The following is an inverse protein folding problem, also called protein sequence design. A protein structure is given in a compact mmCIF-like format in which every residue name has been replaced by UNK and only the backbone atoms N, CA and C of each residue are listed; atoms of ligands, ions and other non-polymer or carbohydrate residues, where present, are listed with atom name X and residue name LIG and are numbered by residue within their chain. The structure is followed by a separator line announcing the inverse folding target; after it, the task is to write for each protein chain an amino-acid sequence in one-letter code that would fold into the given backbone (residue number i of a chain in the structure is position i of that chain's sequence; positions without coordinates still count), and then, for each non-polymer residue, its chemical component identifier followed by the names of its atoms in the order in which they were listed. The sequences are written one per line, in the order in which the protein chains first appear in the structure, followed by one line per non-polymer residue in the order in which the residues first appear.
data_IF_867492482623
#
_entry.id   IF_867492482623
#
_cell.length_a   1.000
_cell.length_b   1.000
_cell.length_c   1.000
_cell.angle_alpha   90.00
_cell.angle_beta   90.00
_cell.angle_gamma   90.00
#
_symmetry.space_group_name_H-M   'P 1'
#
loop_
_entity.id
_entity.type
_entity.pdbx_description
1 polymer ?
#
# COMPACT_ATOMS: atom_id res chain seq x y z
N UNK A 1 -14.93 -18.94 -1.77
CA UNK A 1 -13.29 -18.88 -1.07
C UNK A 1 -13.74 -18.03 0.09
N UNK A 2 -12.58 -18.06 0.89
CA UNK A 2 -12.04 -17.54 1.81
C UNK A 2 -11.68 -15.87 1.96
N UNK A 3 -11.76 -14.80 2.00
CA UNK A 3 -11.36 -14.10 1.73
C UNK A 3 -10.11 -13.75 1.81
N UNK A 4 -9.26 -14.19 2.74
CA UNK A 4 -7.83 -14.70 3.19
C UNK A 4 -6.89 -14.90 1.62
N UNK A 5 -7.93 -16.36 1.29
CA UNK A 5 -7.37 -16.70 0.20
C UNK A 5 -7.29 -16.05 -1.10
N UNK A 6 -8.55 -15.30 -0.91
CA UNK A 6 -8.45 -14.41 -2.31
C UNK A 6 -7.46 -13.32 -2.61
N UNK A 7 -6.66 -12.59 -1.21
CA UNK A 7 -6.40 -11.62 -1.16
C UNK A 7 -4.83 -12.37 -1.29
N UNK A 8 -4.74 -13.38 -0.85
CA UNK A 8 -3.33 -14.12 -0.99
C UNK A 8 -2.46 -14.19 -2.26
N UNK A 9 -3.56 -14.91 -3.01
CA UNK A 9 -3.17 -14.57 -4.44
C UNK A 9 -3.33 -13.64 -5.19
N UNK A 10 -3.73 -12.53 -5.03
CA UNK A 10 -4.41 -11.58 -5.38
C UNK A 10 -5.76 -11.92 -5.90
N UNK A 11 -6.57 -10.27 -5.82
CA UNK A 11 -7.53 -10.78 -6.27
C UNK A 11 -8.24 -10.22 -7.71
N UNK A 12 -7.69 -9.86 -8.37
CA UNK A 12 -7.54 -9.46 -10.04
C UNK A 12 -6.59 -9.82 -10.52
N UNK A 13 -5.31 -9.26 -10.39
CA UNK A 13 -4.06 -9.60 -10.71
C UNK A 13 -3.20 -10.33 -9.12
N UNK A 14 -2.35 -11.31 -10.14
CA UNK A 14 -0.78 -12.19 -8.63
C UNK A 14 -0.90 -10.95 -7.91
N UNK A 15 -0.52 -11.77 -6.75
CA UNK A 15 -0.14 -10.86 -5.41
C UNK A 15 1.85 -10.66 -6.48
N UNK A 16 2.58 -12.04 -6.94
CA UNK A 16 3.71 -11.45 -7.09
C UNK A 16 4.41 -12.28 -6.24
N UNK A 17 5.67 -11.37 -6.34
CA UNK A 17 7.00 -11.95 -6.05
C UNK A 17 7.15 -11.02 -4.14
N UNK A 18 8.16 -11.33 -3.40
CA UNK A 18 8.17 -10.38 -2.21
C UNK A 18 8.67 -9.57 -2.50
N UNK A 19 8.07 -8.43 -1.62
CA UNK A 19 8.45 -6.92 -2.50
C UNK A 19 9.96 -6.52 -2.02
N UNK A 20 10.13 -6.62 -3.50
CA UNK A 20 12.20 -5.99 -2.68
C UNK A 20 11.94 -4.71 -2.68
N UNK A 21 10.86 -3.90 -2.14
CA UNK A 21 11.15 -2.78 -0.92
C UNK A 21 10.97 -3.07 -0.01
N UNK A 22 10.89 -4.47 0.72
CA UNK A 22 10.60 -5.10 2.18
C UNK A 22 11.40 -4.54 3.07
N UNK A 23 12.15 -3.64 3.14
CA UNK A 23 13.01 -2.72 3.76
C UNK A 23 12.37 -1.66 4.28
N UNK A 24 11.05 -1.25 3.51
CA UNK A 24 10.56 0.07 4.30
C UNK A 24 9.01 -0.30 4.80
N UNK A 25 8.95 -2.11 4.80
CA UNK A 25 7.93 -2.01 5.46
C UNK A 25 7.83 -3.07 6.86
N UNK A 26 7.02 -3.17 7.74
CA UNK A 26 6.86 -3.70 8.62
C UNK A 26 6.13 -4.75 8.33
N UNK A 27 6.58 -6.17 8.46
CA UNK A 27 5.82 -7.43 8.10
C UNK A 27 6.06 -7.74 6.80
N UNK A 28 5.26 -8.75 5.86
CA UNK A 28 5.47 -9.28 4.64
C UNK A 28 4.52 -8.70 3.88
N UNK A 29 4.95 -8.41 2.81
CA UNK A 29 4.69 -8.07 1.89
C UNK A 29 5.02 -8.72 0.43
N UNK A 30 4.21 -8.36 -0.67
CA UNK A 30 4.45 -8.71 -2.43
C UNK A 30 4.15 -7.66 -3.04
N UNK A 31 5.25 -7.71 -4.09
CA UNK A 31 4.82 -6.80 -5.11
C UNK A 31 4.80 -7.42 -6.83
N UNK A 32 3.58 -6.86 -7.43
CA UNK A 32 3.41 -7.59 -8.85
C UNK A 32 3.82 -6.44 -9.88
N UNK A 33 4.40 -6.07 -10.62
CA UNK A 33 4.69 -5.06 -11.44
C UNK A 33 4.12 -5.05 -12.84
N UNK A 34 3.29 -4.06 -12.71
CA UNK A 34 2.24 -4.04 -13.72
C UNK A 34 2.43 -2.90 -15.06
N UNK A 35 3.35 -1.91 -14.77
CA UNK A 35 3.67 -0.78 -15.79
C UNK A 35 4.83 -0.10 -15.23
N UNK A 36 5.92 -0.38 -15.88
CA UNK A 36 7.36 0.20 -15.74
C UNK A 36 7.96 0.38 -16.79
N UNK A 37 7.84 1.51 -17.63
CA UNK A 37 8.16 1.51 -19.36
C UNK A 37 8.76 3.19 -19.11
N UNK A 38 10.15 3.05 -19.22
CA UNK A 38 10.93 5.03 -19.29
C UNK A 38 9.81 5.58 -19.92
N UNK A 39 9.39 5.47 -21.16
CA UNK A 39 8.05 6.59 -21.40
C UNK A 39 6.46 6.77 -20.66
N UNK A 40 6.28 6.22 -19.87
CA UNK A 40 5.06 6.40 -19.39
C UNK A 40 5.25 6.42 -18.43
N UNK A 41 5.02 8.09 -17.92
CA UNK A 41 5.48 9.14 -16.20
C UNK A 41 4.73 8.24 -15.36
N UNK A 42 4.07 7.13 -15.46
CA UNK A 42 3.65 6.03 -14.20
C UNK A 42 4.18 5.07 -13.87
N UNK A 43 4.37 4.61 -12.49
CA UNK A 43 4.37 3.29 -12.21
C UNK A 43 2.98 2.60 -12.16
N UNK A 44 2.72 1.22 -12.23
CA UNK A 44 1.65 0.90 -11.65
C UNK A 44 2.43 -0.78 -11.27
N UNK A 45 1.77 -0.80 -10.26
CA UNK A 45 2.02 -2.45 -9.31
C UNK A 45 0.90 -2.64 -8.78
N UNK A 46 0.47 -3.74 -8.51
CA UNK A 46 0.12 -4.77 -7.42
C UNK A 46 0.47 -4.78 -6.34
N UNK A 47 0.36 -4.25 -5.35
CA UNK A 47 0.47 -4.74 -3.49
C UNK A 47 0.01 -5.57 -2.49
N UNK A 48 0.34 -6.40 -1.99
CA UNK A 48 -0.35 -7.01 -1.32
C UNK A 48 0.01 -7.29 -0.28
N UNK A 49 -0.63 -7.00 1.06
CA UNK A 49 0.36 -7.04 2.57
C UNK A 49 -0.57 -8.25 3.52
N UNK A 50 0.51 -8.98 4.01
CA UNK A 50 -0.19 -10.13 5.06
C UNK A 50 -0.64 -9.22 6.14
N UNK A 51 -1.52 -9.75 6.99
CA UNK A 51 -2.13 -9.15 8.15
C UNK A 51 -0.99 -8.47 8.92
N UNK A 52 -1.32 -7.14 9.28
CA UNK A 52 -0.53 -6.74 10.20
C UNK A 52 1.00 -5.67 9.56
N UNK A 53 0.42 -5.97 8.17
CA UNK A 53 2.02 -5.51 7.15
C UNK A 53 1.49 -3.85 6.99
N UNK A 54 2.64 -3.34 7.14
CA UNK A 54 2.17 -1.37 6.47
C UNK A 54 3.34 -1.06 6.01
N UNK A 55 3.47 -0.08 5.27
CA UNK A 55 4.52 0.83 5.00
C UNK A 55 4.99 1.49 5.62
N UNK A 56 6.03 2.30 5.80
CA UNK A 56 6.88 2.89 6.59
C UNK A 56 6.49 4.43 6.10
N UNK A 57 6.07 5.59 7.06
CA UNK A 57 5.65 6.63 6.53
C UNK A 57 6.59 7.31 4.94
N UNK A 58 5.71 7.90 4.31
CA UNK A 58 6.84 8.06 3.18
C UNK A 58 5.79 9.37 2.57
N UNK A 59 6.43 10.06 1.52
CA UNK A 59 6.45 11.12 0.90
C UNK A 59 6.67 10.76 -0.37
N UNK A 60 5.66 11.23 -1.59
CA UNK A 60 5.84 11.44 -3.12
C UNK A 60 6.08 12.61 -3.38
N UNK A 61 7.84 12.83 -4.34
CA UNK A 61 7.87 14.25 -4.30
C UNK A 61 7.64 14.45 -6.19
N UNK A 62 7.66 15.72 -6.37
CA UNK A 62 7.01 16.10 -7.44
C UNK A 62 6.63 14.80 -8.60
N UNK A 63 4.97 14.72 -7.45
CA UNK A 63 4.27 13.32 -8.35
C UNK A 63 3.31 13.45 -7.36
N UNK A 64 2.93 11.89 -7.57
CA UNK A 64 1.35 11.53 -6.36
C UNK A 64 1.26 9.99 -6.53
N UNK A 65 0.24 9.62 -5.33
CA UNK A 65 -0.02 7.99 -5.78
C UNK A 65 -1.27 8.51 -5.91
N UNK A 66 -1.87 7.09 -6.28
CA UNK A 66 -3.59 6.59 -6.68
C UNK A 66 -3.37 5.47 -5.89
N UNK A 67 -4.35 5.09 -4.85
CA UNK A 67 -4.54 3.70 -4.59
C UNK A 67 -5.94 2.96 -5.29
N UNK A 68 -5.89 1.60 -5.68
CA UNK A 68 -7.29 1.65 -5.81
C UNK A 68 -6.98 0.29 -5.38
N UNK A 69 -7.99 0.19 -4.20
CA UNK A 69 -8.31 -0.79 -3.43
C UNK A 69 -8.98 -2.34 -3.88
N UNK A 70 -8.53 -3.77 -4.12
CA UNK A 70 -8.72 -4.47 -4.96
C UNK A 70 -9.67 -5.42 -3.56
N UNK A 71 -9.22 -5.79 -2.69
CA UNK A 71 -9.66 -6.87 -2.24
C UNK A 71 -9.02 -6.58 -0.69
N UNK A 72 -9.29 -7.45 0.33
CA UNK A 72 -9.08 -7.19 1.72
C UNK A 72 -9.65 -6.05 2.62
N UNK A 73 -9.17 -5.69 3.56
CA UNK A 73 -9.45 -4.66 4.72
C UNK A 73 -7.94 -3.63 5.07
N UNK A 74 -7.98 -2.84 4.95
CA UNK A 74 -6.22 -1.94 5.52
C UNK A 74 -7.03 -0.63 5.88
N UNK A 75 -6.13 -0.04 6.04
CA UNK A 75 -5.48 1.38 6.82
C UNK A 75 -4.96 2.10 5.67
N UNK A 76 -5.77 3.73 6.12
CA UNK A 76 -4.76 4.56 5.33
C UNK A 76 -4.70 5.89 6.27
N UNK A 77 -3.38 6.36 6.45
CA UNK A 77 -3.22 7.59 7.28
C UNK A 77 -1.92 8.98 6.88
N UNK A 78 -2.64 9.58 6.76
CA UNK A 78 -2.00 10.86 6.76
C UNK A 78 -1.41 11.68 7.73
N UNK A 79 -0.15 12.07 8.03
CA UNK A 79 0.16 12.73 9.49
C UNK A 79 -0.59 13.42 9.42
N UNK A 80 -1.13 13.72 11.39
CA UNK A 80 -2.40 14.51 11.74
C UNK A 80 -3.42 14.27 11.43
N UNK A 81 -3.78 13.64 10.86
CA UNK A 81 -5.19 13.03 9.90
C UNK A 81 -6.09 11.59 10.85
N UNK A 82 -6.59 11.47 11.01
CA UNK A 82 -7.60 10.16 11.70
C UNK A 82 -7.00 9.37 10.35
N UNK A 83 -6.95 7.81 10.62
CA UNK A 83 -7.12 6.70 9.83
C UNK A 83 -8.34 6.68 9.18
N UNK A 84 -8.11 5.70 7.81
CA UNK A 84 -9.26 5.78 7.11
C UNK A 84 -9.41 4.43 6.98
N UNK A 85 -10.24 3.80 7.31
CA UNK A 85 -10.54 2.61 7.03
C UNK A 85 -10.30 1.78 5.31
N UNK A 86 -10.00 1.16 4.99
CA UNK A 86 -10.26 0.88 3.60
C UNK A 86 -10.73 -0.73 2.77
N UNK A 87 -11.61 -0.71 2.34
CA UNK A 87 -12.03 -2.12 1.62
C UNK A 87 -12.46 -2.12 -0.03
N UNK A 88 -12.37 -3.02 -0.68
CA UNK A 88 -12.28 -3.48 -2.08
C UNK A 88 -13.05 -2.26 -2.78
N UNK A 89 -13.25 -1.32 -4.04
CA UNK A 89 -13.52 -0.37 -4.48
C UNK A 89 -13.42 0.77 -4.01
N UNK A 90 -12.58 1.06 -2.79
CA UNK A 90 -12.23 2.77 -2.31
C UNK A 90 -10.74 3.07 -3.36
N UNK A 91 -10.65 3.94 -3.32
CA UNK A 91 -9.38 4.99 -3.91
C UNK A 91 -8.99 5.93 -3.32
N UNK A 92 -8.09 5.98 -3.29
CA UNK A 92 -7.19 6.82 -2.41
C UNK A 92 -6.56 7.76 -3.39
N UNK A 93 -6.06 9.28 -3.00
CA UNK A 93 -4.89 9.69 -4.26
C UNK A 93 -4.20 10.53 -3.02
N UNK A 94 -3.10 10.24 -3.18
CA UNK A 94 -2.26 10.83 -2.06
C UNK A 94 -1.82 12.08 -2.72
N UNK A 95 -1.55 13.35 -2.86
CA UNK A 95 -0.36 14.89 -3.51
C UNK A 95 0.36 14.59 -3.65
N UNK A 96 1.60 15.47 -4.21
CA UNK A 96 2.54 15.49 -3.71
C UNK A 96 3.02 16.34 -2.19
N UNK A 97 3.96 15.66 -1.95
CA UNK A 97 4.65 16.34 -0.17
C UNK A 97 3.74 15.81 1.17
N UNK A 98 2.72 14.82 0.90
CA UNK A 98 2.01 14.58 1.82
C UNK A 98 2.69 13.41 2.56
N UNK A 99 2.89 13.18 3.80
CA UNK A 99 3.50 12.11 4.51
C UNK A 99 2.35 11.62 4.80
N UNK A 100 2.28 10.02 4.63
CA UNK A 100 1.57 9.10 4.73
C UNK A 100 1.92 7.39 4.51
N UNK A 101 1.08 6.64 5.27
CA UNK A 101 1.27 5.39 5.56
C UNK A 101 0.27 4.24 4.92
N UNK A 102 0.09 3.13 4.55
CA UNK A 102 -0.69 2.19 4.51
C UNK A 102 -0.52 0.74 4.69
N UNK A 103 -1.81 0.19 4.96
CA UNK A 103 -1.10 -1.01 4.90
C UNK A 103 -2.70 -2.09 5.46
N UNK A 104 -2.23 -3.42 5.56
CA UNK A 104 -2.83 -4.24 6.02
C UNK A 104 -4.12 -3.68 7.89
N UNK A 105 -4.87 -4.31 7.67
CA UNK A 105 -5.50 -4.40 9.36
C UNK A 105 -4.60 -5.82 9.85
N UNK A 106 -5.29 -6.00 11.03
CA UNK A 106 -4.32 -6.82 12.24
C UNK A 106 -5.24 -8.35 11.42
N UNK A 107 -6.03 -8.42 10.98
CA UNK A 107 -6.85 -9.94 10.90
C UNK A 107 -7.44 -10.45 9.37
N UNK A 108 -7.15 -9.01 8.71
CA UNK A 108 -7.18 -9.36 7.18
C UNK A 108 -6.01 -9.07 6.35
N UNK A 109 -5.62 -10.33 4.92
CA UNK A 109 -4.70 -9.62 3.70
C UNK A 109 -5.63 -8.31 3.65
N UNK A 110 -4.71 -7.42 2.64
CA UNK A 110 -5.25 -6.08 1.83
C UNK A 110 -4.66 -6.12 0.77
N UNK A 111 -4.87 -5.88 -0.04
CA UNK A 111 -4.40 -5.98 -1.44
C UNK A 111 -5.02 -4.24 -2.55
N UNK A 112 -4.00 -3.42 -3.57
CA UNK A 112 -4.21 -2.61 -3.96
C UNK A 112 -3.53 -2.72 -4.99
N UNK A 113 -3.80 -1.83 -6.05
CA UNK A 113 -3.19 -1.20 -7.12
C UNK A 113 -2.64 0.07 -6.74
N UNK A 114 -1.55 0.38 -7.31
CA UNK A 114 -0.73 1.40 -6.83
C UNK A 114 -0.29 2.41 -8.07
N UNK A 115 -0.71 3.57 -8.62
CA UNK A 115 -0.11 4.35 -9.53
C UNK A 115 0.25 5.41 -9.26
N UNK A 116 1.55 5.55 -9.48
CA UNK A 116 2.94 6.62 -8.79
C UNK A 116 3.22 6.63 -9.62
N UNK A 117 3.54 8.52 -9.42
CA UNK A 117 4.66 9.34 -10.01
C UNK A 117 5.33 9.55 -9.13
N UNK A 118 6.63 10.40 -9.43
CA UNK A 118 7.37 11.52 -8.82
C UNK A 118 8.88 10.16 -8.38
N UNK A 119 9.04 10.64 -7.26
CA UNK A 119 10.18 10.33 -6.23
C UNK A 119 9.98 9.79 -5.31
N UNK A 120 9.65 8.54 -4.29
CA UNK A 120 9.11 8.46 -3.26
C UNK A 120 10.89 9.13 -2.29
N UNK A 121 9.79 9.71 -0.66
CA UNK A 121 10.98 9.65 0.11
C UNK A 121 10.62 8.94 1.26
N UNK A 122 11.12 7.99 1.69
CA UNK A 122 10.89 6.84 2.85
C UNK A 122 11.82 7.55 4.10
N UNK A 123 10.19 7.46 5.30
CA UNK A 123 10.73 7.73 6.26
C UNK A 123 10.57 7.02 7.58
N UNK A 124 10.37 7.48 8.79
CA UNK A 124 10.59 6.39 9.69
C UNK A 124 9.45 5.50 9.65
N UNK A 125 9.60 4.31 10.04
CA UNK A 125 8.42 2.85 10.26
C UNK A 125 7.40 3.43 11.04
N UNK A 126 5.81 2.97 10.85
CA UNK A 126 4.84 3.10 11.53
C UNK A 126 4.88 1.99 12.58
N UNK A 127 5.50 2.19 13.88
CA UNK A 127 5.30 1.71 14.83
C UNK A 127 4.61 0.67 15.13
N UNK A 128 4.68 -0.49 16.11
CA UNK A 128 3.59 -0.92 16.84
C UNK A 128 2.57 -0.45 17.72
N UNK A 129 2.83 0.65 18.73
CA UNK A 129 2.23 2.12 19.18
C UNK A 129 1.33 2.64 18.27
N UNK A 130 1.88 3.06 17.46
CA UNK A 130 0.91 3.90 16.43
C UNK A 130 0.27 3.00 15.53
N UNK A 131 0.50 1.91 15.15
CA UNK A 131 -0.11 0.99 14.09
C UNK A 131 -1.47 0.74 15.10
N UNK A 132 -0.79 -0.27 16.32
CA UNK A 132 -2.26 -0.14 17.36
C UNK A 132 -3.36 1.05 17.27
N UNK A 133 -3.15 1.80 17.32
CA UNK A 133 -4.02 3.46 17.79
C UNK A 133 -5.42 3.66 16.31
N UNK A 134 -4.86 2.86 15.49
CA UNK A 134 -5.91 2.85 14.38
C UNK A 134 -6.67 1.86 14.16
#
# INVERSE_FOLDING_TARGET
MEKHEEVKNGVIFPAGEKNPYSQYFVGQSYYNGLVAEPEVPVGVGNVTFEPGCRNNWHIHRDGFQILLVTGGEGWYQQEGKPAQFLKAGDVIVTHDGVKHWHGATKDSWFSHIAITAGTPEWLESVDDETYNKV
#
